data_IF_094915339848
#
_entry.id   IF_094915339848
#
_cell.length_a   1.000
_cell.length_b   1.000
_cell.length_c   1.000
_cell.angle_alpha   90.00
_cell.angle_beta   90.00
_cell.angle_gamma   90.00
#
_symmetry.space_group_name_H-M   'P 1'
#
loop_
_entity.id
_entity.type
_entity.pdbx_description
1 polymer ?
#
# COMPACT_ATOMS: atom_id res chain seq x y z
N UNK A 1 51.64 -19.02 19.24
CA UNK A 1 50.22 -18.85 18.85
C UNK A 1 50.49 -17.31 19.14
N UNK A 2 50.66 -16.24 18.24
CA UNK A 2 50.93 -14.87 18.81
C UNK A 2 49.44 -13.79 18.53
N UNK A 3 49.25 -13.51 19.43
CA UNK A 3 47.80 -12.66 19.53
C UNK A 3 48.37 -11.07 18.77
N UNK A 4 47.55 -10.62 18.41
CA UNK A 4 47.79 -9.62 17.98
C UNK A 4 46.42 -8.62 18.23
N UNK A 5 46.77 -7.39 18.85
CA UNK A 5 46.38 -6.39 19.06
C UNK A 5 45.95 -5.30 18.28
N UNK A 6 44.65 -4.76 18.05
CA UNK A 6 44.20 -3.91 17.20
C UNK A 6 44.30 -2.87 18.02
N UNK A 7 45.20 -1.65 17.75
CA UNK A 7 45.02 -0.65 18.28
C UNK A 7 44.83 0.61 17.20
N UNK A 8 43.64 1.53 17.21
CA UNK A 8 43.70 2.83 16.72
C UNK A 8 44.55 3.13 15.33
N UNK A 9 43.86 3.61 14.19
CA UNK A 9 44.08 4.19 13.46
C UNK A 9 42.35 5.10 13.27
N UNK A 10 43.13 6.32 13.54
CA UNK A 10 43.41 7.56 13.35
C UNK A 10 42.60 7.88 12.13
N UNK A 11 41.70 9.45 12.50
CA UNK A 11 40.85 10.40 11.94
C UNK A 11 42.36 11.07 11.15
N UNK A 12 41.30 11.46 9.81
CA UNK A 12 41.88 12.71 9.02
C UNK A 12 42.18 12.18 7.76
N UNK A 13 41.38 12.41 6.33
CA UNK A 13 41.43 13.89 5.90
C UNK A 13 40.30 13.94 4.59
N UNK A 14 39.69 15.02 5.26
CA UNK A 14 38.84 15.64 4.16
C UNK A 14 38.83 16.05 2.82
N UNK A 15 37.86 15.47 2.19
CA UNK A 15 37.55 15.94 0.93
C UNK A 15 36.28 17.27 0.34
N UNK A 16 37.06 18.30 0.96
CA UNK A 16 36.39 19.81 0.09
C UNK A 16 36.53 19.64 -1.61
N UNK A 17 35.37 19.25 -1.80
CA UNK A 17 35.18 19.64 -3.68
C UNK A 17 33.73 20.40 -3.41
N UNK A 18 33.53 20.93 -3.27
CA UNK A 18 32.67 22.42 -3.42
C UNK A 18 32.82 23.55 -3.85
N UNK A 19 32.61 23.66 -5.34
CA UNK A 19 32.30 24.77 -5.94
C UNK A 19 32.13 24.49 -7.34
N UNK A 20 31.24 24.72 -8.19
CA UNK A 20 31.38 25.23 -9.44
C UNK A 20 30.19 25.41 -9.86
N UNK A 21 29.59 26.25 -9.46
CA UNK A 21 28.81 27.11 -10.76
C UNK A 21 26.99 26.56 -11.59
N UNK A 22 26.27 27.44 -10.94
CA UNK A 22 25.44 28.26 -11.19
C UNK A 22 25.02 28.29 -13.02
N UNK A 23 24.15 27.13 -12.98
CA UNK A 23 23.38 27.77 -14.27
C UNK A 23 22.14 28.01 -14.26
N UNK A 24 21.79 29.47 -14.56
CA UNK A 24 21.10 30.19 -14.38
C UNK A 24 19.66 29.67 -15.85
N UNK A 25 19.01 30.18 -15.39
CA UNK A 25 17.59 29.93 -16.32
C UNK A 25 17.77 30.21 -17.91
N UNK A 26 17.32 29.24 -18.62
CA UNK A 26 16.79 29.99 -20.02
C UNK A 26 15.36 30.13 -19.93
N UNK A 27 15.16 30.96 -19.96
CA UNK A 27 13.40 31.39 -20.01
C UNK A 27 12.50 30.71 -21.09
N UNK A 28 12.59 29.69 -21.77
CA UNK A 28 11.68 29.01 -23.11
C UNK A 28 10.34 29.31 -22.94
N UNK A 29 9.69 30.05 -22.97
CA UNK A 29 7.95 30.78 -22.76
C UNK A 29 7.36 29.48 -24.07
N UNK A 30 7.38 28.53 -24.37
CA UNK A 30 6.79 27.99 -24.96
C UNK A 30 5.17 27.95 -24.18
N UNK A 31 4.28 28.78 -24.39
CA UNK A 31 2.99 28.80 -24.27
C UNK A 31 2.80 28.23 -25.44
N UNK A 32 2.73 26.51 -25.41
CA UNK A 32 1.75 25.93 -26.22
C UNK A 32 0.36 25.41 -24.81
N UNK A 33 -0.21 25.52 -24.58
CA UNK A 33 -1.52 25.41 -24.22
C UNK A 33 -2.33 24.66 -25.49
N UNK A 34 -2.12 23.57 -25.82
CA UNK A 34 -2.85 22.54 -26.54
C UNK A 34 -2.50 20.99 -25.72
N UNK A 35 -2.04 20.97 -24.51
CA UNK A 35 -2.84 19.68 -23.89
C UNK A 35 -4.30 19.59 -24.00
N UNK A 36 -4.65 18.94 -25.01
CA UNK A 36 -6.09 18.78 -25.58
C UNK A 36 -6.11 17.42 -24.58
N UNK A 37 -6.01 17.55 -23.26
CA UNK A 37 -6.02 16.50 -22.14
C UNK A 37 -7.37 15.98 -22.14
N UNK A 38 -7.96 15.68 -23.49
CA UNK A 38 -9.10 14.97 -23.59
C UNK A 38 -8.62 12.97 -22.66
N UNK A 39 -7.93 12.96 -21.58
CA UNK A 39 -8.21 11.86 -20.69
C UNK A 39 -9.79 11.80 -20.95
N UNK A 40 -10.13 10.26 -22.04
CA UNK A 40 -11.44 10.55 -21.86
C UNK A 40 -12.36 10.48 -20.32
N UNK A 41 -12.94 10.50 -19.72
CA UNK A 41 -13.62 10.53 -18.45
C UNK A 41 -13.87 8.99 -18.79
N UNK A 42 -13.08 7.91 -18.09
CA UNK A 42 -12.84 6.54 -18.25
C UNK A 42 -14.43 5.98 -17.45
N UNK A 43 -15.34 6.14 -17.87
CA UNK A 43 -16.71 5.64 -16.67
C UNK A 43 -16.24 4.25 -16.61
N UNK A 44 -16.68 3.93 -15.50
CA UNK A 44 -16.77 2.31 -15.04
C UNK A 44 -17.16 1.45 -15.45
N UNK A 45 -16.82 0.61 -15.81
CA UNK A 45 -17.47 -0.96 -16.01
C UNK A 45 -17.77 -1.28 -14.65
N UNK A 46 -18.93 -2.19 -14.78
CA UNK A 46 -19.99 -3.02 -13.20
C UNK A 46 -19.07 -3.79 -12.84
N UNK A 47 -17.35 -4.54 -13.86
CA UNK A 47 -16.30 -5.13 -13.09
C UNK A 47 -15.42 -4.03 -12.21
N UNK A 48 -15.13 -3.14 -12.88
CA UNK A 48 -14.33 -2.17 -12.24
C UNK A 48 -15.09 -1.56 -11.03
N UNK A 49 -16.45 -1.68 -10.53
CA UNK A 49 -16.99 -0.97 -10.07
C UNK A 49 -17.36 -2.16 -9.17
N UNK A 50 -17.39 -3.39 -9.15
CA UNK A 50 -17.38 -4.69 -8.35
C UNK A 50 -15.94 -4.76 -7.59
N UNK A 51 -14.93 -4.73 -8.56
CA UNK A 51 -13.19 -5.02 -8.04
C UNK A 51 -12.88 -3.78 -7.19
N UNK A 52 -13.52 -2.36 -7.30
CA UNK A 52 -13.05 -1.40 -6.61
C UNK A 52 -13.57 -1.49 -4.69
N UNK A 53 -14.77 -2.20 -4.87
CA UNK A 53 -15.73 -2.46 -3.77
C UNK A 53 -15.10 -3.71 -2.94
N UNK A 54 -14.28 -4.40 -3.83
CA UNK A 54 -13.73 -5.99 -2.94
C UNK A 54 -12.85 -5.32 -2.53
N UNK A 55 -12.11 -4.31 -3.47
CA UNK A 55 -10.59 -4.56 -2.98
C UNK A 55 -10.57 -3.65 -1.66
N UNK A 56 -11.64 -2.64 -0.92
CA UNK A 56 -11.98 -1.40 -0.48
C UNK A 56 -11.87 -2.21 1.23
N UNK A 57 -13.00 -3.68 0.56
CA UNK A 57 -12.97 -4.49 1.67
C UNK A 57 -11.68 -5.70 1.84
N UNK A 58 -10.85 -5.81 1.09
CA UNK A 58 -10.00 -6.35 1.03
C UNK A 58 -8.73 -5.97 1.89
N UNK A 59 -8.56 -4.67 1.77
CA UNK A 59 -8.03 -3.84 2.71
C UNK A 59 -8.05 -3.34 4.11
N UNK A 60 -9.36 -3.59 3.89
CA UNK A 60 -9.79 -3.33 5.45
C UNK A 60 -9.62 -4.77 6.15
N UNK A 61 -9.54 -5.58 5.61
CA UNK A 61 -9.36 -7.45 6.19
C UNK A 61 -7.82 -7.32 6.56
N UNK A 62 -6.93 -6.95 5.60
CA UNK A 62 -5.73 -6.58 6.33
C UNK A 62 -5.61 -5.55 7.11
N UNK A 63 -6.02 -4.28 7.24
CA UNK A 63 -5.85 -3.36 8.36
C UNK A 63 -6.12 -3.79 9.52
N UNK A 64 -7.46 -4.50 9.60
CA UNK A 64 -8.24 -5.28 10.77
C UNK A 64 -7.39 -6.11 11.57
N UNK A 65 -6.80 -6.94 10.65
CA UNK A 65 -5.75 -8.30 10.85
C UNK A 65 -4.75 -7.75 11.30
N UNK A 66 -4.29 -6.93 10.86
CA UNK A 66 -2.88 -6.15 11.34
C UNK A 66 -3.26 -5.19 13.03
N UNK A 67 -4.46 -4.59 13.26
CA UNK A 67 -4.69 -4.33 14.06
C UNK A 67 -5.10 -4.76 15.06
N UNK A 68 -5.67 -6.13 15.50
CA UNK A 68 -5.43 -7.52 15.91
C UNK A 68 -4.49 -7.76 16.53
N UNK A 69 -3.64 -8.52 15.04
CA UNK A 69 -2.50 -9.33 15.73
C UNK A 69 -1.53 -8.21 16.26
N UNK A 70 -1.64 -6.63 15.97
CA UNK A 70 -0.47 -5.52 16.92
C UNK A 70 -0.79 -5.82 18.66
N UNK A 71 -2.31 -5.81 18.89
CA UNK A 71 -2.70 -5.86 20.16
C UNK A 71 -2.25 -7.45 21.36
N UNK A 72 -2.43 -8.32 20.12
CA UNK A 72 -1.94 -9.87 20.68
C UNK A 72 -0.53 -9.63 20.93
N UNK A 73 0.79 -9.53 19.99
CA UNK A 73 1.78 -9.34 19.74
C UNK A 73 2.92 -7.85 19.95
N UNK A 74 2.73 -6.95 19.70
CA UNK A 74 2.81 -5.85 19.76
C UNK A 74 4.27 -5.54 18.87
N UNK A 75 4.26 -6.02 18.28
CA UNK A 75 5.18 -6.16 16.75
C UNK A 75 5.29 -4.62 16.34
N UNK A 76 6.37 -3.70 16.01
CA UNK A 76 6.42 -2.69 15.39
C UNK A 76 6.04 -2.50 13.87
N UNK A 77 6.23 -3.75 13.21
CA UNK A 77 6.01 -4.34 12.08
C UNK A 77 4.27 -3.87 11.82
N UNK A 78 3.21 -4.81 12.51
CA UNK A 78 1.99 -4.27 12.49
C UNK A 78 1.62 -3.15 12.80
N UNK A 79 1.99 -2.46 13.71
CA UNK A 79 2.00 -1.22 14.03
C UNK A 79 2.00 -0.39 12.55
N UNK A 80 2.99 -0.24 11.79
CA UNK A 80 3.42 0.31 11.06
C UNK A 80 2.74 -0.08 9.27
N UNK A 81 2.22 -1.43 9.36
CA UNK A 81 1.27 -1.56 8.40
C UNK A 81 -0.39 -1.42 8.54
N UNK A 82 -0.38 -1.61 9.16
CA UNK A 82 -1.80 -1.01 9.12
C UNK A 82 -2.72 0.31 9.06
N UNK A 83 -1.22 0.57 9.64
CA UNK A 83 -1.47 2.36 8.52
C UNK A 83 -1.21 2.44 7.37
N UNK A 84 -0.45 1.48 6.54
CA UNK A 84 -0.58 1.59 5.32
C UNK A 84 -1.51 0.94 4.82
N UNK A 85 -2.24 -0.23 5.14
CA UNK A 85 -3.53 -0.40 4.90
C UNK A 85 -4.57 0.17 4.93
N UNK A 86 -4.45 1.35 5.71
CA UNK A 86 -5.46 2.98 5.79
C UNK A 86 -5.12 3.41 4.66
N UNK A 87 -4.11 3.79 4.34
CA UNK A 87 -4.09 4.53 3.26
C UNK A 87 -4.28 3.71 2.17
N UNK A 88 -4.16 2.93 1.85
CA UNK A 88 -4.78 1.77 0.37
C UNK A 88 -6.42 2.16 0.74
N UNK A 89 -7.03 1.98 1.93
CA UNK A 89 -8.36 2.16 2.16
C UNK A 89 -9.02 3.52 1.62
N UNK A 90 -8.08 4.39 1.99
CA UNK A 90 -8.27 5.60 1.60
C UNK A 90 -8.10 5.98 0.30
N UNK A 91 -7.51 5.99 -0.87
CA UNK A 91 -6.76 5.26 -2.53
C UNK A 91 -7.77 5.23 -2.90
N UNK A 92 -8.64 3.33 -2.32
CA UNK A 92 -9.74 3.14 -2.73
C UNK A 92 -11.09 4.22 -2.60
N UNK A 93 -10.86 4.26 -1.52
CA UNK A 93 -12.48 5.24 -1.22
C UNK A 93 -12.69 6.73 -2.02
N UNK A 94 -11.36 6.93 -2.32
CA UNK A 94 -11.19 8.31 -3.44
C UNK A 94 -11.75 8.04 -4.29
N UNK A 95 -11.06 6.85 -4.69
CA UNK A 95 -12.36 6.43 -6.39
C UNK A 95 -13.23 6.10 -6.30
N UNK A 96 -14.03 5.16 -5.68
CA UNK A 96 -15.00 5.43 -5.14
C UNK A 96 -16.14 6.78 -5.25
N UNK A 97 -15.42 7.56 -4.46
CA UNK A 97 -15.99 8.94 -4.58
C UNK A 97 -16.30 9.62 -5.81
N UNK A 98 -14.79 9.46 -6.39
CA UNK A 98 -14.68 10.21 -7.65
C UNK A 98 -16.02 9.64 -8.71
N UNK A 99 -16.24 8.21 -8.85
CA UNK A 99 -16.69 7.75 -9.95
C UNK A 99 -18.26 7.42 -9.36
N UNK A 100 -18.43 8.20 -7.78
CA UNK A 100 -19.99 8.09 -7.47
C UNK A 100 -20.52 6.62 -7.13
N UNK A 101 -19.76 5.73 -6.96
CA UNK A 101 -19.97 4.70 -6.43
C UNK A 101 -20.57 4.30 -4.93
N UNK A 102 -21.60 3.95 -4.42
CA UNK A 102 -21.65 3.65 -3.39
C UNK A 102 -21.36 2.62 -2.55
N UNK A 103 -21.04 3.01 -1.28
CA UNK A 103 -19.79 2.23 -0.41
C UNK A 103 -20.66 1.81 1.16
N UNK A 104 -19.93 0.89 1.96
CA UNK A 104 -20.38 1.21 3.12
C UNK A 104 -18.95 0.67 3.44
N UNK A 105 -18.39 1.46 4.46
CA UNK A 105 -17.34 0.51 5.36
C UNK A 105 -18.16 0.00 7.22
N UNK A 106 -18.58 -1.23 7.01
CA UNK A 106 -18.60 -1.69 8.05
C UNK A 106 -17.45 -1.98 9.16
N UNK A 107 -18.60 -2.16 10.62
CA UNK A 107 -17.34 -2.10 12.11
C UNK A 107 -16.14 -2.91 11.48
N UNK A 108 -15.57 -2.75 12.50
CA UNK A 108 -14.08 -3.24 12.91
C UNK A 108 -13.73 -5.01 12.61
N UNK A 109 -13.31 -5.56 12.24
CA UNK A 109 -13.82 -7.34 11.87
C UNK A 109 -14.68 -7.50 11.41
N UNK A 110 -15.92 -6.74 10.73
CA UNK A 110 -17.14 -7.24 10.07
C UNK A 110 -16.97 -6.66 8.85
N UNK A 111 -17.55 -7.48 7.65
CA UNK A 111 -17.15 -7.75 6.59
C UNK A 111 -18.25 -7.48 5.72
N UNK A 112 -18.68 -7.01 4.43
CA UNK A 112 -20.48 -7.82 3.53
C UNK A 112 -19.89 -8.71 2.95
N UNK A 113 -18.46 -9.24 1.62
CA UNK A 113 -18.21 -10.29 1.96
C UNK A 113 -18.20 -11.40 2.68
N UNK A 114 -18.78 -12.44 2.54
CA UNK A 114 -18.70 -13.54 3.21
C UNK A 114 -17.17 -14.35 3.23
N UNK A 115 -16.58 -14.13 2.19
CA UNK A 115 -15.09 -14.42 1.72
C UNK A 115 -14.31 -14.03 2.66
N UNK A 116 -14.02 -12.94 2.25
CA UNK A 116 -13.10 -11.83 3.47
C UNK A 116 -13.38 -12.05 4.79
N UNK A 117 -14.93 -12.00 5.39
CA UNK A 117 -15.41 -12.32 6.68
C UNK A 117 -14.47 -13.57 7.12
N UNK A 118 -14.42 -14.75 6.69
CA UNK A 118 -14.19 -16.02 6.67
C UNK A 118 -12.83 -16.24 6.98
N UNK A 119 -12.15 -15.20 5.93
CA UNK A 119 -10.66 -14.91 6.06
C UNK A 119 -10.30 -14.44 7.60
N UNK A 120 -10.75 -13.22 7.96
CA UNK A 120 -10.75 -12.49 9.21
C UNK A 120 -10.68 -13.41 10.12
N UNK A 121 -11.88 -13.90 10.34
CA UNK A 121 -12.06 -15.08 11.22
C UNK A 121 -11.64 -16.53 11.46
N UNK A 122 -10.43 -16.46 10.34
CA UNK A 122 -9.63 -17.33 10.61
C UNK A 122 -8.27 -16.89 10.66
N UNK A 123 -7.63 -15.63 9.91
CA UNK A 123 -6.67 -15.17 10.56
C UNK A 123 -6.32 -15.02 11.65
N UNK A 124 -7.27 -13.96 12.15
CA UNK A 124 -7.14 -14.05 13.83
C UNK A 124 -6.91 -14.67 14.66
N UNK A 125 -7.34 -16.43 14.63
CA UNK A 125 -7.74 -17.13 15.03
C UNK A 125 -5.84 -17.77 15.40
N UNK A 126 -5.84 -17.84 13.95
CA UNK A 126 -4.32 -18.64 13.53
C UNK A 126 -3.24 -17.65 13.96
N UNK A 127 -3.15 -16.22 13.42
CA UNK A 127 -2.15 -15.46 14.13
C UNK A 127 -1.66 -15.55 15.58
N UNK A 128 -3.15 -15.59 16.24
CA UNK A 128 -3.03 -15.67 17.67
C UNK A 128 -2.29 -16.81 18.42
N UNK A 129 -1.67 -17.91 17.67
CA UNK A 129 -1.34 -19.06 17.86
C UNK A 129 0.03 -19.07 18.41
N UNK A 130 1.13 -17.85 17.27
CA UNK A 130 2.55 -17.41 17.69
C UNK A 130 2.67 -16.48 16.86
N UNK A 131 4.00 -15.42 17.35
CA UNK A 131 4.44 -14.43 16.87
C UNK A 131 4.90 -14.99 15.80
N UNK A 132 4.74 -16.61 15.51
CA UNK A 132 5.89 -16.98 13.83
C UNK A 132 4.78 -17.21 13.18
N UNK A 133 3.39 -17.74 13.53
CA UNK A 133 2.37 -17.73 12.82
C UNK A 133 1.43 -16.38 12.86
N UNK A 134 1.42 -15.62 13.61
CA UNK A 134 1.22 -13.86 13.18
C UNK A 134 1.90 -13.31 11.97
N UNK A 135 3.36 -13.40 11.48
CA UNK A 135 4.50 -13.15 10.60
C UNK A 135 3.41 -14.03 9.47
N UNK A 136 3.35 -15.33 9.68
CA UNK A 136 3.06 -16.00 7.90
C UNK A 136 1.54 -15.30 7.76
N UNK A 137 0.26 -15.22 8.89
CA UNK A 137 -0.75 -14.46 8.69
C UNK A 137 -0.56 -13.36 8.07
N UNK A 138 -0.05 -12.56 8.21
CA UNK A 138 0.34 -10.95 7.50
C UNK A 138 0.94 -11.75 6.03
N UNK A 139 2.22 -12.47 6.10
CA UNK A 139 2.30 -12.55 4.55
C UNK A 139 1.39 -13.32 3.42
N UNK A 140 0.64 -14.15 4.08
CA UNK A 140 -0.65 -14.90 3.58
C UNK A 140 -1.41 -13.44 2.89
N UNK A 141 -1.53 -12.64 3.82
CA UNK A 141 -2.58 -11.07 3.44
C UNK A 141 -1.78 -10.45 2.01
N UNK A 142 -0.73 -10.03 2.40
CA UNK A 142 0.01 -9.75 0.87
C UNK A 142 0.10 -10.32 -0.27
N UNK A 143 0.27 -11.99 -0.23
CA UNK A 143 0.20 -12.95 -1.00
C UNK A 143 -0.96 -12.58 -1.83
N UNK A 144 -2.66 -12.68 -1.46
CA UNK A 144 -3.86 -12.89 -1.75
C UNK A 144 -4.20 -11.34 -2.60
N UNK A 145 -3.78 -10.16 -1.48
CA UNK A 145 -3.85 -9.05 -2.45
C UNK A 145 -3.02 -8.90 -3.73
N UNK A 146 -1.85 -9.61 -3.42
CA UNK A 146 -0.95 -9.00 -5.01
C UNK A 146 -1.85 -9.77 -5.81
N UNK A 147 -2.10 -10.83 -5.75
CA UNK A 147 -2.70 -11.75 -6.85
C UNK A 147 -4.02 -11.46 -6.84
N UNK A 148 -4.44 -11.01 -6.58
CA UNK A 148 -6.31 -10.08 -6.54
C UNK A 148 -6.01 -8.62 -7.19
N UNK A 149 -5.05 -8.11 -7.05
CA UNK A 149 -4.62 -6.44 -7.27
C UNK A 149 -3.52 -7.13 -9.20
N UNK A 150 -3.22 -8.14 -8.72
CA UNK A 150 -2.40 -8.54 -10.68
C UNK A 150 -3.85 -8.92 -11.67
N UNK A 151 -5.06 -10.03 -10.61
CA UNK A 151 -6.34 -10.02 -11.38
C UNK A 151 -6.87 -8.58 -12.46
N UNK A 152 -7.39 -7.82 -11.07
CA UNK A 152 -7.70 -6.24 -11.43
C UNK A 152 -7.27 -5.70 -12.72
N UNK A 153 -5.84 -5.88 -12.76
CA UNK A 153 -5.24 -4.81 -13.51
C UNK A 153 -5.15 -5.26 -14.32
N UNK A 154 -5.33 -6.98 -14.95
CA UNK A 154 -5.34 -7.59 -16.13
C UNK A 154 -6.95 -6.79 -16.51
N UNK A 155 -7.87 -7.40 -16.08
CA UNK A 155 -9.49 -7.01 -16.00
C UNK A 155 -10.19 -5.50 -16.60
N UNK A 156 -9.02 -4.37 -15.80
CA UNK A 156 -9.39 -3.20 -16.38
C UNK A 156 -8.37 -2.42 -17.51
N UNK A 157 -9.76 -1.87 -18.24
CA UNK A 157 -8.73 -0.93 -18.94
C UNK A 157 -8.69 0.72 -18.63
N UNK A 158 -9.74 0.80 -17.68
CA UNK A 158 -9.63 2.24 -17.05
C UNK A 158 -8.34 2.75 -16.11
N UNK A 159 -7.39 3.69 -16.74
CA UNK A 159 -6.09 4.31 -16.44
C UNK A 159 -5.80 4.94 -15.02
N UNK A 160 -7.17 5.59 -14.49
CA UNK A 160 -7.13 5.87 -12.80
C UNK A 160 -6.99 4.76 -12.16
N UNK A 161 -8.10 3.68 -12.58
CA UNK A 161 -7.41 2.41 -11.68
C UNK A 161 -6.27 1.78 -11.63
N UNK A 162 -5.98 1.85 -13.08
CA UNK A 162 -4.55 1.05 -13.20
C UNK A 162 -3.25 1.63 -12.17
N UNK A 163 -3.65 3.46 -11.88
CA UNK A 163 -2.58 4.29 -11.66
C UNK A 163 -2.72 4.34 -10.01
N UNK A 164 -3.35 4.10 -9.78
CA UNK A 164 -4.11 4.22 -7.91
C UNK A 164 -2.92 3.48 -7.39
#
# INVERSE_FOLDING_TARGET
MKKFSITSVLVIIIMTMSLSFLYACSSDNDNNNNLNNNVPNQTLTDADKDALLFMLEEEKLARDTYMFLNDQWSLNQFANIKNSEQMHMDAVENLLIQYNVEYTILPEGQFENQTLQNFYNQFIVDGAVSQANALQIGATIEDLDIVDLETHLNESSNTDLINV
#
